data_IF_667287231209
#
_entry.id   IF_667287231209
#
_cell.length_a   1.000
_cell.length_b   1.000
_cell.length_c   1.000
_cell.angle_alpha   90.00
_cell.angle_beta   90.00
_cell.angle_gamma   90.00
#
_symmetry.space_group_name_H-M   'P 1'
#
loop_
_entity.id
_entity.type
_entity.pdbx_description
1 polymer ?
#
# COMPACT_ATOMS: atom_id res chain seq x y z
N UNK A 1 -3.24 -49.06 -25.29
CA UNK A 1 -3.22 -49.92 -24.30
C UNK A 1 -2.23 -50.55 -23.73
N UNK A 2 -1.60 -50.72 -22.95
CA UNK A 2 -2.43 -50.22 -21.17
C UNK A 2 -1.62 -49.25 -20.50
N UNK A 3 -2.45 -48.20 -19.81
CA UNK A 3 -2.87 -48.13 -19.05
C UNK A 3 -1.92 -48.08 -17.69
N UNK A 4 -1.38 -47.43 -17.15
CA UNK A 4 -0.37 -47.01 -15.65
C UNK A 4 -1.19 -46.23 -15.25
N UNK A 5 -1.64 -46.72 -13.73
CA UNK A 5 -2.19 -46.39 -12.75
C UNK A 5 -2.02 -44.79 -11.40
N UNK A 6 -2.74 -43.86 -12.07
CA UNK A 6 -2.98 -42.92 -11.54
C UNK A 6 -3.58 -43.22 -10.33
N UNK A 7 -2.76 -42.77 -8.84
CA UNK A 7 -2.85 -42.91 -7.67
C UNK A 7 -3.74 -41.57 -7.23
N UNK A 8 -4.90 -42.06 -7.01
CA UNK A 8 -5.28 -40.55 -6.32
C UNK A 8 -5.20 -40.09 -5.25
N UNK A 9 -5.55 -38.96 -4.30
CA UNK A 9 -5.17 -38.66 -2.84
C UNK A 9 -5.88 -39.45 -2.01
N UNK A 10 -5.71 -39.12 -0.65
CA UNK A 10 -6.27 -39.65 0.72
C UNK A 10 -7.49 -38.92 1.26
N UNK A 11 -8.17 -39.35 1.75
CA UNK A 11 -9.75 -39.14 1.79
C UNK A 11 -9.37 -38.33 3.31
N UNK A 12 -9.93 -37.91 3.38
CA UNK A 12 -10.20 -37.37 5.05
C UNK A 12 -11.46 -37.47 5.60
N UNK A 13 -11.13 -38.46 6.64
CA UNK A 13 -12.38 -39.02 7.27
C UNK A 13 -13.70 -38.19 7.32
N UNK A 14 -14.95 -38.82 7.01
CA UNK A 14 -16.14 -38.53 7.46
C UNK A 14 -16.65 -39.47 8.80
N UNK A 15 -16.40 -38.71 9.50
CA UNK A 15 -17.20 -39.33 10.59
C UNK A 15 -18.91 -39.62 11.02
N UNK A 16 -19.18 -40.76 10.64
CA UNK A 16 -20.69 -41.63 11.19
C UNK A 16 -20.78 -41.20 12.54
N UNK A 17 -21.68 -40.68 13.17
CA UNK A 17 -22.46 -41.09 14.53
C UNK A 17 -23.21 -41.99 14.53
N UNK A 18 -22.61 -42.63 15.21
CA UNK A 18 -23.36 -44.02 15.89
C UNK A 18 -23.54 -44.15 17.33
N UNK A 19 -24.81 -43.71 18.13
CA UNK A 19 -24.87 -43.91 19.37
C UNK A 19 -25.63 -44.69 19.22
N UNK A 20 -25.91 -46.05 19.74
CA UNK A 20 -26.73 -46.99 20.51
C UNK A 20 -26.99 -46.44 21.65
N UNK A 21 -27.79 -46.12 22.65
CA UNK A 21 -28.36 -46.23 23.96
C UNK A 21 -29.60 -46.45 23.94
N UNK A 22 -29.90 -47.53 25.00
CA UNK A 22 -31.41 -48.19 25.83
C UNK A 22 -31.26 -47.61 27.25
N UNK A 23 -32.64 -47.25 27.34
CA UNK A 23 -33.07 -47.30 29.04
C UNK A 23 -32.91 -45.96 29.71
N UNK A 24 -34.46 -45.63 30.08
CA UNK A 24 -35.38 -44.79 31.05
C UNK A 24 -34.22 -44.03 31.98
N UNK A 25 -34.66 -42.78 32.18
CA UNK A 25 -34.86 -42.16 34.05
C UNK A 25 -34.79 -41.11 33.57
N UNK A 26 -35.14 -39.66 34.22
CA UNK A 26 -36.02 -38.48 34.56
C UNK A 26 -34.63 -37.51 34.15
N UNK A 27 -35.53 -36.68 33.25
CA UNK A 27 -34.43 -35.34 33.22
C UNK A 27 -34.58 -34.15 34.47
N UNK A 28 -33.06 -34.28 34.88
CA UNK A 28 -32.47 -32.80 35.61
C UNK A 28 -32.20 -31.88 34.76
N UNK A 29 -33.22 -30.66 34.97
CA UNK A 29 -33.27 -30.08 33.79
C UNK A 29 -31.86 -28.60 34.63
N UNK A 30 -31.01 -29.10 35.12
CA UNK A 30 -29.87 -28.27 35.56
C UNK A 30 -28.57 -28.11 34.98
N UNK A 31 -28.33 -28.62 33.82
CA UNK A 31 -27.33 -28.74 33.35
C UNK A 31 -27.03 -27.93 31.39
N UNK A 32 -27.92 -27.42 31.10
CA UNK A 32 -27.49 -26.32 29.79
C UNK A 32 -27.33 -25.44 29.83
N UNK A 33 -26.29 -25.15 30.46
CA UNK A 33 -25.25 -23.39 30.29
C UNK A 33 -24.26 -24.25 29.15
N UNK A 34 -24.20 -24.70 28.51
CA UNK A 34 -22.93 -24.95 27.24
C UNK A 34 -22.40 -23.42 27.24
N UNK A 35 -21.38 -22.91 28.37
CA UNK A 35 -20.40 -22.40 27.86
C UNK A 35 -19.87 -22.52 26.75
N UNK A 36 -19.89 -21.43 25.52
CA UNK A 36 -18.80 -22.05 24.32
C UNK A 36 -17.31 -21.59 24.75
N UNK A 37 -16.85 -22.78 24.93
CA UNK A 37 -15.81 -22.62 25.22
C UNK A 37 -15.02 -21.66 23.96
N UNK A 38 -14.47 -20.46 24.51
CA UNK A 38 -13.78 -19.62 23.37
C UNK A 38 -12.36 -20.07 23.19
N UNK A 39 -11.96 -20.78 21.72
CA UNK A 39 -11.03 -21.83 21.53
C UNK A 39 -9.86 -21.19 21.60
N UNK A 40 -10.00 -19.67 21.40
CA UNK A 40 -8.59 -18.85 21.50
C UNK A 40 -8.91 -17.33 21.69
N UNK A 41 -8.18 -16.38 22.59
CA UNK A 41 -8.63 -15.21 22.90
C UNK A 41 -7.86 -14.21 22.10
N UNK A 42 -8.25 -13.16 21.51
CA UNK A 42 -7.49 -11.95 20.57
C UNK A 42 -7.48 -10.75 21.73
N UNK A 43 -6.52 -9.74 21.52
CA UNK A 43 -6.87 -8.75 21.98
C UNK A 43 -7.56 -7.82 20.58
N UNK A 44 -8.03 -6.98 21.08
CA UNK A 44 -8.48 -5.76 20.74
C UNK A 44 -7.50 -5.51 19.28
N UNK A 45 -6.49 -5.00 19.93
CA UNK A 45 -5.14 -4.49 18.95
C UNK A 45 -4.34 -5.68 18.19
N UNK A 46 -4.69 -6.98 18.43
CA UNK A 46 -4.72 -8.11 17.28
C UNK A 46 -5.38 -8.05 16.24
N UNK A 47 -6.70 -7.79 16.57
CA UNK A 47 -8.03 -7.64 15.46
C UNK A 47 -7.94 -6.35 14.85
N UNK A 48 -8.32 -5.21 15.18
CA UNK A 48 -8.68 -4.32 14.95
C UNK A 48 -7.54 -2.98 14.98
N UNK A 49 -6.65 -3.16 15.63
CA UNK A 49 -5.19 -2.47 15.49
C UNK A 49 -4.28 -2.34 14.22
N UNK A 50 -3.57 -1.47 14.66
CA UNK A 50 -2.41 -0.96 13.55
C UNK A 50 -1.25 -2.23 13.74
N UNK A 51 -0.96 -3.25 13.23
CA UNK A 51 -0.24 -4.41 13.19
C UNK A 51 0.96 -4.40 12.14
N UNK A 52 2.04 -5.15 12.89
CA UNK A 52 2.90 -5.01 11.64
C UNK A 52 2.72 -6.38 10.10
N UNK A 53 2.09 -7.11 11.05
CA UNK A 53 1.33 -8.35 10.29
C UNK A 53 0.66 -8.13 9.80
N UNK A 54 0.05 -8.86 9.23
CA UNK A 54 -1.26 -9.08 8.41
C UNK A 54 -2.85 -9.29 9.53
N UNK A 55 -3.93 -8.10 9.65
CA UNK A 55 -4.13 -8.27 10.26
C UNK A 55 -4.97 -9.57 10.80
N UNK A 56 -5.81 -9.81 11.56
CA UNK A 56 -6.23 -11.22 12.12
C UNK A 56 -7.98 -10.98 11.06
N UNK A 57 -8.50 -9.72 11.23
CA UNK A 57 -9.99 -9.39 10.49
C UNK A 57 -9.77 -9.37 8.74
N UNK A 58 -8.39 -9.43 8.06
CA UNK A 58 -8.31 -9.48 6.93
C UNK A 58 -9.62 -9.98 6.23
N UNK A 59 -9.51 -9.10 4.99
CA UNK A 59 -10.59 -9.70 4.51
C UNK A 59 -10.28 -9.89 2.50
N UNK A 60 -10.15 -10.72 1.63
CA UNK A 60 -9.77 -11.29 0.61
C UNK A 60 -10.45 -10.57 -0.38
N UNK A 61 -10.25 -9.13 -1.30
CA UNK A 61 -11.01 -8.51 -2.23
C UNK A 61 -11.17 -9.40 -3.84
N UNK A 62 -12.19 -9.26 -4.44
CA UNK A 62 -12.07 -10.61 -6.13
C UNK A 62 -11.38 -8.80 -6.84
N UNK A 63 -11.22 -7.50 -6.27
CA UNK A 63 -10.89 -6.81 -7.39
C UNK A 63 -9.21 -6.36 -7.18
N UNK A 64 -8.53 -7.15 -6.10
CA UNK A 64 -7.65 -6.97 -5.88
C UNK A 64 -6.40 -8.39 -5.59
N UNK A 65 -6.79 -9.45 -4.50
CA UNK A 65 -6.26 -10.74 -4.40
C UNK A 65 -6.25 -11.59 -4.63
N UNK A 66 -7.67 -11.63 -5.55
CA UNK A 66 -7.73 -12.69 -6.92
C UNK A 66 -6.93 -12.33 -8.03
N UNK A 67 -7.02 -10.69 -8.52
CA UNK A 67 -6.20 -10.10 -9.59
C UNK A 67 -5.04 -10.59 -9.31
N UNK A 68 -4.20 -10.84 -8.51
CA UNK A 68 -2.58 -10.73 -8.26
C UNK A 68 -2.54 -12.30 -8.22
N UNK A 69 -3.50 -12.99 -7.32
CA UNK A 69 -3.03 -14.36 -7.39
C UNK A 69 -2.76 -15.16 -9.00
N UNK A 70 -4.09 -14.96 -9.25
CA UNK A 70 -4.14 -15.02 -10.78
C UNK A 70 -3.33 -14.78 -11.98
N UNK A 71 -2.76 -13.85 -11.83
CA UNK A 71 -1.67 -13.39 -12.84
C UNK A 71 -0.47 -13.50 -11.90
N UNK A 72 0.00 -14.31 -10.96
CA UNK A 72 1.46 -14.46 -10.35
C UNK A 72 2.50 -15.37 -10.76
N UNK A 73 1.29 -16.27 -11.97
CA UNK A 73 2.08 -17.48 -12.83
C UNK A 73 2.40 -16.19 -14.67
N UNK A 74 1.98 -15.41 -14.69
CA UNK A 74 2.12 -14.78 -16.10
C UNK A 74 3.13 -14.07 -16.47
N UNK A 75 4.10 -14.05 -15.72
CA UNK A 75 5.70 -13.44 -15.89
C UNK A 75 4.96 -11.57 -16.12
N UNK A 76 4.22 -10.66 -16.06
CA UNK A 76 4.14 -9.48 -16.13
C UNK A 76 4.46 -8.87 -14.60
N UNK A 77 5.18 -7.60 -15.20
CA UNK A 77 5.19 -7.00 -13.80
C UNK A 77 4.19 -6.63 -13.29
N UNK A 78 4.26 -6.66 -11.63
CA UNK A 78 2.61 -6.05 -11.57
C UNK A 78 3.01 -4.49 -10.58
N UNK A 79 2.05 -4.00 -10.90
CA UNK A 79 2.09 -2.36 -9.80
C UNK A 79 0.33 -2.60 -8.99
N UNK A 80 1.17 -2.55 -8.00
CA UNK A 80 -0.18 -2.84 -7.02
C UNK A 80 -0.21 -0.94 -6.09
N UNK A 81 -1.39 -0.06 -7.15
CA UNK A 81 -1.77 0.78 -6.62
C UNK A 81 -2.75 1.47 -5.84
N UNK A 82 -2.99 2.99 -5.32
CA UNK A 82 -3.94 2.78 -4.45
C UNK A 82 -3.71 4.06 -3.34
N UNK A 83 -4.52 4.83 -2.75
CA UNK A 83 -4.62 5.41 -1.33
C UNK A 83 -3.92 5.08 -0.52
N UNK A 84 -3.32 6.15 0.61
CA UNK A 84 -2.43 5.70 1.69
C UNK A 84 -3.63 4.92 2.78
N UNK A 85 -2.87 4.05 3.40
CA UNK A 85 -3.93 2.78 4.39
C UNK A 85 -5.13 2.32 3.39
N UNK A 86 -4.62 1.80 2.51
CA UNK A 86 -5.93 1.14 1.83
C UNK A 86 -6.03 -0.40 2.06
N UNK A 87 -4.25 -0.92 2.64
CA UNK A 87 -3.99 -2.45 2.37
C UNK A 87 -3.43 -2.87 1.36
N UNK A 88 -2.29 -2.18 0.78
CA UNK A 88 -1.08 -2.61 -0.33
C UNK A 88 -0.41 -3.61 0.07
N UNK A 89 0.03 -3.37 1.27
CA UNK A 89 1.40 -4.22 1.73
C UNK A 89 0.66 -5.40 2.29
N UNK A 90 -0.43 -5.42 3.05
CA UNK A 90 -1.41 -6.34 3.42
C UNK A 90 -1.60 -6.93 2.70
N UNK A 91 -2.19 -6.50 0.84
CA UNK A 91 -2.38 -7.55 0.14
C UNK A 91 -1.36 -8.60 -0.53
N UNK A 92 -0.09 -7.75 -0.35
CA UNK A 92 1.50 -8.66 -0.92
C UNK A 92 1.26 -9.56 0.22
N UNK A 93 1.13 -9.19 1.55
CA UNK A 93 1.74 -10.12 2.32
C UNK A 93 0.54 -11.69 2.70
N UNK A 94 -0.49 -11.14 2.44
CA UNK A 94 -1.48 -12.32 2.23
C UNK A 94 -1.62 -13.19 0.95
N UNK A 95 -1.02 -12.72 -0.14
CA UNK A 95 -1.18 -13.26 -1.50
C UNK A 95 0.56 -14.07 -1.67
N UNK A 96 1.81 -13.78 -0.81
CA UNK A 96 2.45 -13.90 -0.96
C UNK A 96 3.58 -14.65 0.22
N UNK A 97 4.04 -15.44 0.28
CA UNK A 97 5.03 -15.67 1.42
C UNK A 97 6.72 -14.58 0.99
N UNK A 98 6.81 -15.02 2.42
CA UNK A 98 7.78 -14.19 2.45
C UNK A 98 9.27 -14.66 1.43
N UNK A 99 9.68 -15.82 1.43
CA UNK A 99 10.93 -16.30 0.28
C UNK A 99 10.08 -16.18 -1.02
N UNK A 100 9.08 -16.10 -1.21
CA UNK A 100 8.89 -15.58 -2.61
C UNK A 100 9.55 -14.18 -3.53
N UNK A 101 9.63 -13.28 -2.81
CA UNK A 101 10.02 -12.28 -2.99
C UNK A 101 11.29 -11.43 -2.19
N UNK A 102 12.09 -10.58 -2.46
CA UNK A 102 12.83 -9.44 -2.08
C UNK A 102 12.14 -8.00 -1.87
N UNK A 103 12.34 -7.21 -0.79
CA UNK A 103 11.86 -5.53 -0.74
C UNK A 103 13.20 -4.89 -0.47
N UNK A 104 12.56 -4.09 -1.42
CA UNK A 104 13.43 -2.43 -1.94
C UNK A 104 12.13 -1.30 -1.17
N UNK A 105 12.52 -0.91 0.39
CA UNK A 105 12.15 0.31 0.32
C UNK A 105 12.91 1.81 -0.62
N UNK A 106 12.17 2.85 -1.36
CA UNK A 106 12.14 3.04 -2.24
C UNK A 106 12.68 4.61 -1.51
N UNK A 107 13.55 5.95 -1.54
CA UNK A 107 14.22 6.56 -1.25
C UNK A 107 13.88 7.96 -2.16
N UNK A 108 13.45 9.26 -1.61
CA UNK A 108 12.95 10.41 -2.11
C UNK A 108 14.42 11.21 -2.86
N UNK A 109 15.72 10.57 -2.76
CA UNK A 109 17.31 11.01 -2.65
C UNK A 109 17.74 9.72 -3.88
N UNK A 110 16.92 8.60 -4.02
CA UNK A 110 17.25 7.90 -5.19
C UNK A 110 17.76 7.80 -6.40
N UNK A 111 18.54 8.04 -6.93
CA UNK A 111 18.63 7.56 -8.84
C UNK A 111 18.73 6.01 -8.95
N UNK A 112 18.34 5.80 -10.41
CA UNK A 112 18.37 4.51 -10.83
C UNK A 112 19.24 3.70 -10.76
N UNK A 113 20.77 4.13 -10.44
CA UNK A 113 21.67 2.92 -9.62
C UNK A 113 21.30 2.57 -8.35
N UNK A 114 21.18 3.94 -7.39
CA UNK A 114 20.58 3.54 -6.46
C UNK A 114 19.37 2.09 -5.89
N UNK A 115 18.84 2.80 -6.59
CA UNK A 115 17.08 1.28 -6.66
C UNK A 115 17.94 -0.20 -7.32
N UNK A 116 19.15 0.15 -8.66
CA UNK A 116 19.91 -1.52 -8.62
C UNK A 116 20.34 -1.44 -7.76
N UNK A 117 21.67 -1.20 -6.98
CA UNK A 117 22.16 -1.53 -5.69
C UNK A 117 21.38 -2.06 -4.98
N UNK A 118 20.21 -1.14 -4.31
CA UNK A 118 19.53 -2.03 -3.12
C UNK A 118 19.20 -3.20 -3.55
N UNK A 119 18.67 -3.52 -4.75
CA UNK A 119 18.03 -5.05 -5.41
C UNK A 119 19.44 -5.87 -5.23
N UNK A 120 20.12 -5.66 -6.11
CA UNK A 120 21.32 -6.38 -5.57
C UNK A 120 21.85 -6.72 -4.14
N UNK A 121 21.82 -5.81 -3.60
CA UNK A 121 22.17 -5.86 -1.90
C UNK A 121 20.91 -6.90 -1.40
N UNK A 122 19.86 -6.63 -1.68
CA UNK A 122 18.50 -7.26 -1.06
C UNK A 122 18.89 -8.98 -1.72
N UNK A 123 19.19 -9.29 -2.82
CA UNK A 123 19.70 -10.60 -3.71
C UNK A 123 20.42 -11.45 -3.06
N UNK A 124 21.75 -10.55 -2.01
CA UNK A 124 22.64 -10.83 -1.49
C UNK A 124 24.15 -10.61 -2.11
N UNK A 125 23.95 -9.89 -2.68
CA UNK A 125 25.04 -9.14 -3.02
C UNK A 125 25.89 -8.04 -1.66
N UNK A 126 27.56 -7.83 -1.60
CA UNK A 126 27.66 -7.41 -0.94
C UNK A 126 27.82 -6.07 -2.23
N UNK A 127 28.61 -4.64 -2.22
CA UNK A 127 28.42 -3.50 -3.09
C UNK A 127 29.42 -2.52 -2.17
N UNK A 128 30.48 -2.50 -3.07
CA UNK A 128 31.61 -1.67 -2.69
C UNK A 128 32.01 -0.45 -3.89
N UNK A 129 32.55 0.30 -3.90
CA UNK A 129 32.93 1.45 -4.93
C UNK A 129 33.75 1.22 -5.82
N UNK A 130 33.97 0.83 -7.37
CA UNK A 130 35.20 0.86 -7.80
C UNK A 130 36.00 2.09 -8.45
N UNK A 131 37.13 1.91 -8.29
CA UNK A 131 37.58 3.17 -9.41
C UNK A 131 37.67 3.30 -10.26
N UNK A 132 36.95 2.79 -10.90
CA UNK A 132 36.46 2.70 -12.83
C UNK A 132 36.00 3.53 -12.76
N UNK A 133 35.36 4.43 -13.51
CA UNK A 133 34.27 5.44 -14.36
C UNK A 133 33.55 4.40 -15.51
N UNK A 134 32.03 3.88 -15.53
CA UNK A 134 31.18 4.33 -16.45
C UNK A 134 31.22 5.04 -17.71
N UNK A 135 30.98 4.58 -18.89
CA UNK A 135 30.53 5.49 -19.76
C UNK A 135 29.62 6.79 -19.42
N UNK A 136 29.13 6.50 -18.33
CA UNK A 136 27.54 7.55 -18.21
C UNK A 136 28.65 8.38 -16.85
N UNK A 137 30.05 8.29 -16.81
CA UNK A 137 30.87 9.37 -15.92
C UNK A 137 30.55 8.54 -14.56
N UNK A 138 29.54 7.84 -14.22
CA UNK A 138 29.59 7.48 -12.90
C UNK A 138 30.45 6.41 -12.12
N UNK A 139 30.91 6.31 -11.13
CA UNK A 139 31.61 4.77 -10.92
C UNK A 139 30.71 3.35 -10.87
N UNK A 140 31.58 2.81 -11.41
CA UNK A 140 31.27 1.45 -12.04
C UNK A 140 31.43 0.58 -9.81
N UNK A 141 30.88 -0.41 -9.76
CA UNK A 141 30.71 -0.94 -8.06
C UNK A 141 31.03 -2.43 -8.54
N UNK A 142 31.96 -2.73 -7.63
CA UNK A 142 32.10 -4.32 -7.51
C UNK A 142 31.27 -4.94 -6.64
N UNK A 143 30.44 -5.90 -7.18
CA UNK A 143 29.39 -6.66 -6.78
C UNK A 143 29.58 -8.29 -6.59
N UNK A 144 29.80 -8.56 -4.71
CA UNK A 144 30.61 -10.08 -4.29
C UNK A 144 29.05 -10.68 -3.62
N UNK A 145 29.07 -11.96 -3.91
CA UNK A 145 28.25 -12.57 -3.03
C UNK A 145 28.71 -12.77 -2.08
N UNK A 146 27.57 -12.77 -0.75
CA UNK A 146 27.74 -13.47 0.14
C UNK A 146 27.94 -14.70 0.63
N UNK A 147 28.75 -14.49 1.32
CA UNK A 147 28.84 -16.22 2.27
C UNK A 147 27.97 -17.34 2.82
N UNK A 148 26.43 -15.74 3.43
CA UNK A 148 25.79 -16.30 4.28
C UNK A 148 24.36 -17.28 3.18
N UNK A 149 24.64 -16.36 1.81
CA UNK A 149 23.43 -16.55 0.94
C UNK A 149 23.46 -17.98 0.69
N UNK A 150 24.48 -18.74 0.61
CA UNK A 150 24.49 -20.01 0.82
C UNK A 150 24.13 -21.04 1.73
N UNK A 151 24.59 -20.64 3.09
CA UNK A 151 24.49 -21.52 4.31
C UNK A 151 23.15 -21.12 5.54
N UNK A 152 22.64 -21.29 5.50
CA UNK A 152 20.96 -21.27 6.41
C UNK A 152 20.35 -21.96 6.62
N UNK A 153 20.86 -23.63 6.06
CA UNK A 153 20.25 -24.76 6.27
C UNK A 153 21.53 -25.51 7.74
N UNK A 154 22.23 -25.68 7.59
CA UNK A 154 23.17 -26.40 8.03
C UNK A 154 23.72 -26.12 9.65
N UNK A 155 22.80 -26.13 10.33
CA UNK A 155 22.91 -26.36 11.89
C UNK A 155 23.67 -27.54 12.22
N UNK A 156 25.22 -27.14 12.15
CA UNK A 156 26.33 -28.23 12.26
C UNK A 156 27.51 -27.52 11.81
N UNK A 157 28.60 -27.51 12.64
CA UNK A 157 29.94 -26.37 12.50
C UNK A 157 30.49 -27.90 11.99
N UNK A 158 30.73 -28.02 10.43
CA UNK A 158 31.39 -28.61 9.66
C UNK A 158 31.41 -28.71 8.22
N UNK A 159 31.50 -27.39 7.25
CA UNK A 159 32.04 -27.31 6.03
C UNK A 159 32.60 -25.83 5.92
N UNK A 160 33.04 -25.70 6.22
CA UNK A 160 34.37 -24.48 5.51
C UNK A 160 35.06 -24.73 4.49
N UNK A 161 34.85 -25.92 3.59
CA UNK A 161 35.73 -26.24 2.61
C UNK A 161 34.69 -27.20 1.58
N UNK A 162 33.74 -26.79 1.08
CA UNK A 162 32.86 -27.32 0.19
C UNK A 162 31.86 -26.41 -1.57
N UNK A 163 32.61 -25.24 -1.20
CA UNK A 163 32.68 -25.09 -2.77
C UNK A 163 32.97 -24.82 -3.74
N UNK A 164 32.74 -26.31 -4.07
CA UNK A 164 32.74 -27.08 -5.66
C UNK A 164 31.82 -27.76 -6.28
N UNK A 165 30.88 -26.79 -5.80
CA UNK A 165 29.53 -27.52 -6.61
C UNK A 165 29.49 -26.47 -7.93
N UNK A 166 29.83 -27.04 -8.81
CA UNK A 166 29.17 -26.16 -10.40
C UNK A 166 28.97 -24.77 -10.37
N UNK A 167 29.95 -24.32 -10.20
CA UNK A 167 30.03 -22.67 -11.70
C UNK A 167 29.62 -21.42 -11.00
N UNK A 168 29.53 -20.90 -10.27
CA UNK A 168 29.39 -19.94 -9.30
C UNK A 168 30.57 -19.50 -8.58
N UNK A 169 31.29 -18.60 -9.55
CA UNK A 169 32.64 -17.99 -8.98
C UNK A 169 32.09 -16.44 -8.21
N UNK A 170 32.60 -16.56 -6.98
CA UNK A 170 32.73 -15.77 -5.86
C UNK A 170 33.24 -14.78 -6.03
N UNK A 171 33.99 -14.66 -7.02
CA UNK A 171 34.65 -13.47 -7.54
C UNK A 171 33.85 -12.28 -7.93
N UNK A 172 34.15 -10.92 -6.94
CA UNK A 172 33.62 -9.95 -7.35
C UNK A 172 33.07 -9.65 -8.80
N UNK A 173 32.33 -8.95 -9.38
CA UNK A 173 31.95 -8.55 -10.87
C UNK A 173 32.05 -6.95 -11.05
N UNK A 174 33.01 -6.54 -11.48
CA UNK A 174 32.06 -5.10 -12.09
C UNK A 174 31.46 -4.87 -12.73
N UNK A 175 30.46 -3.86 -12.37
CA UNK A 175 29.13 -3.25 -12.94
C UNK A 175 29.22 -1.73 -12.81
N UNK A 176 28.59 -1.33 -14.20
CA UNK A 176 27.80 -0.04 -14.34
C UNK A 176 26.16 -0.57 -13.52
N UNK A 177 25.78 0.38 -11.87
CA UNK A 177 24.99 0.29 -11.76
C UNK A 177 23.68 0.67 -12.49
N UNK A 178 24.11 1.53 -13.58
CA UNK A 178 23.19 2.33 -14.68
C UNK A 178 22.66 1.20 -15.58
N UNK A 179 23.30 0.26 -15.83
CA UNK A 179 23.47 -0.52 -17.16
C UNK A 179 22.36 -1.69 -16.67
N UNK A 180 21.37 -1.90 -17.25
CA UNK A 180 20.54 -3.03 -16.53
C UNK A 180 20.70 -4.33 -17.01
N UNK A 181 21.64 -4.20 -18.11
CA UNK A 181 22.18 -5.58 -18.49
C UNK A 181 22.87 -6.03 -17.11
N UNK A 182 23.40 -5.48 -16.76
CA UNK A 182 25.08 -5.78 -15.73
C UNK A 182 23.74 -6.12 -14.87
N UNK A 183 23.17 -5.34 -14.31
CA UNK A 183 21.80 -5.86 -13.51
C UNK A 183 21.67 -7.37 -13.40
N UNK A 184 20.82 -7.38 -15.05
CA UNK A 184 20.50 -9.12 -15.08
C UNK A 184 21.57 -10.35 -15.10
N UNK A 185 22.28 -9.93 -15.28
CA UNK A 185 23.62 -10.46 -15.63
C UNK A 185 24.24 -11.12 -14.30
N UNK A 186 23.76 -10.06 -13.46
CA UNK A 186 24.50 -10.13 -11.68
C UNK A 186 23.12 -11.15 -11.07
N UNK A 187 22.12 -10.62 -10.96
CA UNK A 187 20.85 -11.49 -10.53
C UNK A 187 20.98 -12.62 -11.33
N UNK A 188 21.23 -13.12 -12.81
CA UNK A 188 21.43 -14.30 -13.48
C UNK A 188 22.44 -15.20 -13.00
N UNK A 189 23.17 -14.77 -12.50
CA UNK A 189 24.56 -15.20 -11.80
C UNK A 189 24.39 -16.15 -10.58
N UNK A 190 23.44 -15.28 -9.67
CA UNK A 190 23.09 -16.24 -8.09
C UNK A 190 21.60 -17.05 -8.64
N UNK A 191 21.11 -17.02 -10.02
CA UNK A 191 20.30 -17.96 -10.50
C UNK A 191 18.92 -17.34 -9.40
N UNK A 192 18.72 -16.53 -10.04
CA UNK A 192 17.66 -15.65 -8.73
C UNK A 192 16.22 -16.00 -9.30
N UNK A 193 15.36 -16.32 -8.41
CA UNK A 193 13.60 -16.87 -8.60
C UNK A 193 12.91 -16.15 -8.12
N UNK A 194 13.59 -14.67 -7.21
CA UNK A 194 11.95 -14.25 -6.12
C UNK A 194 11.53 -13.02 -7.01
N UNK A 195 10.06 -12.43 -6.65
CA UNK A 195 9.82 -11.45 -6.97
C UNK A 195 10.96 -10.12 -5.96
N UNK A 196 11.23 -9.01 -7.56
CA UNK A 196 11.72 -7.82 -7.00
C UNK A 196 10.07 -7.12 -6.65
N UNK A 197 10.02 -6.85 -5.17
CA UNK A 197 9.41 -6.09 -4.54
C UNK A 197 10.02 -4.31 -4.56
N UNK A 198 9.10 -3.46 -4.86
CA UNK A 198 9.70 -1.99 -5.05
C UNK A 198 8.77 -1.32 -4.26
N UNK A 199 8.91 -1.06 -2.55
CA UNK A 199 7.65 -0.50 -1.74
C UNK A 199 8.06 1.04 -1.79
N UNK A 200 6.81 1.91 -1.96
CA UNK A 200 7.23 3.69 -1.49
C UNK A 200 7.45 3.89 -3.39
N UNK A 201 7.43 3.60 -3.74
CA UNK A 201 7.55 3.47 -5.59
C UNK A 201 7.48 5.23 -5.90
N UNK A 202 6.30 5.67 -5.20
CA UNK A 202 6.13 7.02 -5.45
C UNK A 202 6.98 8.19 -4.80
N UNK A 203 8.07 7.84 -3.99
CA UNK A 203 9.08 8.71 -3.11
C UNK A 203 9.98 9.15 -4.23
N UNK A 204 10.17 8.21 -5.13
CA UNK A 204 11.55 8.43 -6.26
C UNK A 204 11.26 9.66 -7.21
N UNK A 205 12.46 10.46 -7.11
CA UNK A 205 12.76 11.74 -8.05
C UNK A 205 11.18 10.97 -9.38
N UNK A 206 10.81 12.02 -9.85
CA UNK A 206 10.10 11.77 -11.23
C UNK A 206 10.84 11.22 -12.57
N UNK A 207 12.22 11.80 -12.58
CA UNK A 207 12.97 11.45 -13.32
C UNK A 207 13.10 10.09 -13.11
N UNK A 208 13.90 9.39 -11.90
CA UNK A 208 14.03 8.37 -11.66
C UNK A 208 13.05 7.03 -11.80
N UNK A 209 11.41 7.62 -11.40
CA UNK A 209 10.55 6.49 -11.71
C UNK A 209 10.60 6.09 -13.43
N UNK A 210 11.04 7.24 -14.29
CA UNK A 210 10.56 7.28 -15.90
C UNK A 210 12.10 6.31 -16.00
N UNK A 211 12.92 6.71 -15.41
CA UNK A 211 13.95 6.10 -15.84
C UNK A 211 14.35 4.63 -15.35
N UNK A 212 13.83 3.89 -14.44
CA UNK A 212 12.82 2.65 -14.17
C UNK A 212 11.84 1.74 -15.08
N UNK A 213 11.21 2.81 -15.59
CA UNK A 213 10.32 2.23 -16.27
C UNK A 213 10.59 1.88 -18.13
N UNK A 214 11.51 2.81 -18.43
CA UNK A 214 12.34 2.16 -19.66
C UNK A 214 13.31 0.81 -18.82
N UNK A 215 13.64 0.49 -17.38
CA UNK A 215 14.48 -0.55 -16.98
C UNK A 215 13.85 -1.16 -16.94
N UNK A 216 12.75 -1.41 -16.80
CA UNK A 216 11.63 -1.93 -16.13
C UNK A 216 11.45 -3.03 -17.89
N UNK A 217 11.41 -2.31 -19.26
CA UNK A 217 11.10 -3.17 -20.56
C UNK A 217 12.33 -3.98 -20.75
N UNK A 218 13.58 -3.81 -19.96
CA UNK A 218 15.07 -4.56 -20.07
C UNK A 218 14.81 -5.62 -19.38
N UNK A 219 14.36 -5.59 -18.29
CA UNK A 219 14.08 -6.64 -17.10
C UNK A 219 13.21 -7.46 -17.84
N UNK A 220 12.03 -7.07 -18.75
CA UNK A 220 10.80 -8.25 -18.98
C UNK A 220 11.16 -8.75 -20.28
N UNK A 221 12.38 -8.40 -21.35
CA UNK A 221 12.72 -8.73 -22.56
C UNK A 221 13.81 -9.47 -22.65
N UNK A 222 14.64 -9.34 -21.64
CA UNK A 222 16.12 -10.07 -21.60
C UNK A 222 16.39 -10.97 -20.40
N UNK A 223 15.00 -11.10 -19.95
CA UNK A 223 15.20 -11.66 -18.21
C UNK A 223 13.61 -12.55 -17.76
N UNK A 224 13.90 -13.33 -16.82
CA UNK A 224 12.56 -14.15 -16.36
C UNK A 224 11.97 -13.49 -15.45
N UNK A 225 13.01 -12.28 -14.56
CA UNK A 225 12.72 -11.18 -13.35
C UNK A 225 11.33 -10.64 -13.22
N UNK A 226 10.58 -10.78 -12.49
CA UNK A 226 9.48 -9.70 -12.15
C UNK A 226 9.28 -9.52 -11.01
N UNK A 227 8.71 -7.76 -11.47
CA UNK A 227 8.98 -6.76 -10.41
C UNK A 227 7.32 -6.47 -9.91
N UNK A 228 7.21 -6.65 -8.63
CA UNK A 228 5.26 -6.53 -7.89
C UNK A 228 6.71 -4.32 -7.12
N UNK A 229 5.82 -3.59 -8.42
CA UNK A 229 5.83 -2.14 -7.71
C UNK A 229 4.73 -1.71 -6.79
N UNK A 230 4.93 -1.26 -5.72
CA UNK A 230 3.90 -0.82 -4.94
C UNK A 230 4.06 1.05 -4.63
N UNK A 231 2.58 1.91 -4.35
CA UNK A 231 2.87 3.01 -4.27
C UNK A 231 1.61 3.55 -4.15
N UNK A 232 1.38 5.22 -3.64
CA UNK A 232 0.48 6.25 -3.93
C UNK A 232 -0.07 6.45 -4.37
N UNK A 233 -0.88 6.27 -5.53
CA UNK A 233 -1.40 7.36 -6.45
C UNK A 233 -2.68 6.35 -7.11
N UNK A 234 -3.63 7.23 -7.57
CA UNK A 234 -4.66 6.72 -8.34
C UNK A 234 -4.99 6.43 -10.01
N UNK A 235 -3.65 6.98 -10.52
CA UNK A 235 -3.53 6.46 -11.77
C UNK A 235 -3.04 5.33 -12.05
N UNK A 236 -3.85 4.43 -12.97
CA UNK A 236 -3.77 3.38 -13.18
C UNK A 236 -2.61 3.21 -14.12
N UNK A 237 -2.29 3.59 -15.44
CA UNK A 237 -1.64 3.68 -16.06
C UNK A 237 -0.11 4.58 -15.97
N UNK A 238 0.28 4.70 -14.61
CA UNK A 238 1.70 5.69 -14.50
C UNK A 238 2.41 5.49 -15.14
N UNK A 239 3.10 4.46 -15.15
CA UNK A 239 4.05 3.38 -15.25
C UNK A 239 4.17 3.09 -16.93
N UNK A 240 3.33 3.02 -17.47
CA UNK A 240 2.94 2.94 -18.90
C UNK A 240 2.93 4.42 -19.70
N UNK A 241 2.41 5.29 -19.05
CA UNK A 241 2.79 6.74 -19.32
C UNK A 241 3.96 7.19 -19.75
N UNK A 242 4.93 6.67 -18.49
CA UNK A 242 6.71 6.87 -19.31
C UNK A 242 7.08 5.75 -19.92
N UNK A 243 6.49 5.04 -19.92
CA UNK A 243 7.12 4.39 -21.49
C UNK A 243 6.16 3.73 -21.70
N UNK A 244 5.67 3.41 -22.94
CA UNK A 244 4.43 3.25 -24.05
C UNK A 244 4.81 1.64 -24.23
N UNK A 245 5.70 1.46 -24.10
CA UNK A 245 6.35 -0.10 -24.46
C UNK A 245 6.27 -1.07 -23.47
N UNK A 246 5.57 -0.92 -22.19
CA UNK A 246 5.49 -1.77 -21.43
C UNK A 246 3.81 -2.17 -21.23
N UNK A 247 3.24 -1.48 -22.33
CA UNK A 247 1.66 -1.99 -22.53
C UNK A 247 1.76 -3.36 -23.06
N UNK A 248 0.85 -4.20 -22.22
CA UNK A 248 0.85 -5.84 -22.00
C UNK A 248 1.86 -6.91 -21.30
N UNK A 249 2.83 -5.91 -20.78
CA UNK A 249 3.98 -6.50 -19.39
C UNK A 249 3.84 -5.71 -18.48
N UNK A 250 2.93 -4.72 -18.22
CA UNK A 250 2.64 -4.21 -17.01
C UNK A 250 1.11 -4.59 -16.44
N UNK A 251 0.74 -5.46 -15.23
CA UNK A 251 -0.50 -5.41 -14.76
C UNK A 251 -0.92 -4.50 -13.59
N UNK A 252 -1.71 -3.74 -13.85
CA UNK A 252 -2.18 -2.60 -12.75
C UNK A 252 -3.29 -3.80 -11.61
N UNK A 253 -3.57 -3.33 -10.69
CA UNK A 253 -3.41 -3.79 -9.74
C UNK A 253 -4.01 -2.99 -8.50
N UNK A 254 -5.28 -2.48 -9.05
CA UNK A 254 -5.93 -1.50 -7.23
C UNK A 254 -6.52 -1.79 -6.52
N UNK A 255 -5.54 -1.37 -5.51
CA UNK A 255 -6.26 -1.82 -4.03
C UNK A 255 -6.89 -0.51 -3.44
N UNK A 256 -6.75 0.40 -3.91
CA UNK A 256 -7.62 1.23 -3.17
C UNK A 256 -9.44 0.93 -3.07
N UNK A 257 -9.95 0.06 -3.80
CA UNK A 257 -11.50 -0.16 -4.25
C UNK A 257 -11.72 -1.31 -3.26
N UNK A 258 -12.38 -0.69 -2.37
CA UNK A 258 -13.18 -1.35 -1.46
C UNK A 258 -14.46 -1.30 -1.41
N UNK A 259 -15.06 -2.53 -1.75
CA UNK A 259 -16.77 -2.22 -1.56
C UNK A 259 -17.40 -2.53 0.11
N UNK A 260 -18.16 -1.59 -0.09
CA UNK A 260 -18.95 -1.63 1.17
C UNK A 260 -19.01 -3.37 2.01
N UNK A 261 -19.85 -4.10 1.33
CA UNK A 261 -20.11 -5.17 1.57
C UNK A 261 -18.45 -6.09 2.32
N UNK A 262 -17.34 -5.68 1.20
CA UNK A 262 -16.16 -6.28 1.65
C UNK A 262 -15.72 -5.50 3.33
N UNK A 263 -16.02 -3.95 3.48
CA UNK A 263 -15.92 -3.54 4.22
C UNK A 263 -16.56 -3.83 5.98
N UNK A 264 -18.02 -4.14 4.98
CA UNK A 264 -18.89 -5.17 6.40
C UNK A 264 -18.48 -6.00 6.85
N UNK A 265 -17.74 -6.80 5.95
CA UNK A 265 -17.45 -8.39 6.12
C UNK A 265 -15.85 -7.99 7.38
N UNK A 266 -15.11 -7.14 6.99
CA UNK A 266 -14.35 -6.76 7.85
C UNK A 266 -14.21 -6.32 9.32
N UNK A 267 -15.67 -5.84 9.28
CA UNK A 267 -15.89 -5.25 10.58
C UNK A 267 -16.49 -6.70 11.40
N UNK A 268 -17.41 -7.89 10.55
CA UNK A 268 -18.02 -9.01 10.59
C UNK A 268 -17.06 -10.19 11.24
N UNK A 269 -15.98 -9.60 10.75
CA UNK A 269 -14.73 -10.55 11.04
C UNK A 269 -13.67 -10.56 12.29
N UNK A 270 -14.09 -8.98 13.00
CA UNK A 270 -13.49 -8.69 14.07
C UNK A 270 -14.19 -8.56 14.73
N UNK A 271 -15.90 -9.02 14.68
CA UNK A 271 -17.01 -9.44 15.52
C UNK A 271 -17.07 -10.68 15.66
N UNK A 272 -16.59 -11.34 15.45
CA UNK A 272 -16.07 -13.42 15.73
C UNK A 272 -14.68 -13.36 16.41
N UNK A 273 -13.96 -12.58 15.99
CA UNK A 273 -12.85 -12.98 17.07
C UNK A 273 -12.26 -12.25 18.16
N UNK A 274 -13.87 -11.66 18.46
CA UNK A 274 -13.92 -10.45 19.97
C UNK A 274 -15.12 -11.29 20.54
N UNK A 275 -15.90 -12.03 20.08
CA UNK A 275 -17.10 -12.25 20.44
C UNK A 275 -18.38 -11.43 21.20
N UNK A 276 -18.07 -10.21 20.06
CA UNK A 276 -18.69 -9.04 20.33
C UNK A 276 -19.76 -8.81 19.01
N UNK A 277 -20.53 -7.58 19.12
CA UNK A 277 -21.48 -7.39 17.69
C UNK A 277 -21.85 -6.22 17.69
N UNK A 278 -21.15 -5.09 16.97
CA UNK A 278 -21.42 -3.47 17.04
C UNK A 278 -23.18 -3.55 16.45
N UNK A 279 -24.01 -2.65 16.89
CA UNK A 279 -24.96 -2.62 16.71
C UNK A 279 -25.18 -2.04 15.24
N UNK A 280 -26.57 -1.99 14.64
CA UNK A 280 -26.82 -1.80 13.05
C UNK A 280 -26.60 -0.36 12.64
N UNK A 281 -26.98 0.39 13.90
CA UNK A 281 -27.01 1.65 13.68
C UNK A 281 -25.45 2.32 13.43
N UNK A 282 -24.46 1.57 13.88
CA UNK A 282 -23.38 2.35 14.71
C UNK A 282 -22.39 1.37 12.85
N UNK A 283 -22.68 0.55 12.58
CA UNK A 283 -22.38 -0.25 11.58
C UNK A 283 -22.59 0.54 10.33
N UNK A 284 -23.70 1.10 9.92
CA UNK A 284 -24.46 2.00 8.76
C UNK A 284 -23.61 3.19 8.83
N UNK A 285 -23.54 3.96 9.81
CA UNK A 285 -22.57 5.08 10.13
C UNK A 285 -21.72 5.17 9.44
N UNK A 286 -20.68 3.91 10.83
CA UNK A 286 -19.45 3.95 10.18
C UNK A 286 -19.30 3.97 8.16
N UNK A 287 -19.94 2.64 7.82
CA UNK A 287 -19.94 2.25 6.39
C UNK A 287 -20.46 3.78 5.72
N UNK A 288 -21.55 4.63 6.16
CA UNK A 288 -21.29 5.57 5.38
C UNK A 288 -20.89 6.77 5.46
N UNK A 289 -20.14 6.83 5.98
CA UNK A 289 -18.78 7.79 6.68
C UNK A 289 -17.28 7.60 6.68
N UNK A 290 -17.51 6.24 6.04
CA UNK A 290 -15.70 5.75 5.91
C UNK A 290 -14.96 6.23 4.50
N UNK A 291 -15.29 6.94 3.62
CA UNK A 291 -15.24 6.61 2.35
C UNK A 291 -14.22 6.23 1.95
N UNK A 292 -14.91 4.96 1.85
CA UNK A 292 -14.08 3.49 1.34
C UNK A 292 -12.90 3.46 2.15
N UNK A 293 -12.64 3.84 3.16
CA UNK A 293 -11.10 3.41 3.86
C UNK A 293 -11.24 2.63 4.88
N UNK A 294 -10.62 1.50 4.52
CA UNK A 294 -10.57 0.35 5.42
C UNK A 294 -9.86 0.78 6.70
N UNK A 295 -8.95 1.85 6.74
CA UNK A 295 -7.84 1.82 7.87
C UNK A 295 -8.89 3.16 8.78
N UNK A 296 -10.08 3.84 8.48
CA UNK A 296 -11.02 4.24 9.35
C UNK A 296 -12.17 3.39 9.83
N UNK A 297 -12.48 2.24 9.07
CA UNK A 297 -13.26 0.98 9.44
C UNK A 297 -12.61 0.21 10.66
N UNK A 298 -11.48 -0.03 10.47
CA UNK A 298 -10.59 -0.65 11.43
C UNK A 298 -10.10 0.51 12.42
N UNK A 299 -9.80 1.49 12.63
CA UNK A 299 -9.59 2.58 13.71
C UNK A 299 -10.64 2.49 14.33
N UNK A 300 -11.87 3.04 13.67
CA UNK A 300 -13.01 3.08 14.36
C UNK A 300 -13.63 2.22 15.18
N UNK A 301 -13.55 1.13 14.57
CA UNK A 301 -13.78 0.08 15.14
C UNK A 301 -13.39 -0.39 16.63
N UNK A 302 -11.92 0.24 16.84
CA UNK A 302 -10.61 0.14 17.53
C UNK A 302 -11.41 0.67 19.12
N UNK A 303 -11.33 2.07 18.34
CA UNK A 303 -11.72 2.96 19.30
C UNK A 303 -13.23 3.00 20.16
N UNK A 304 -13.85 1.99 19.47
CA UNK A 304 -15.60 1.79 19.75
C UNK A 304 -15.13 0.54 21.00
N UNK A 305 -14.68 -0.19 20.71
CA UNK A 305 -14.00 -1.22 21.69
C UNK A 305 -13.46 -0.86 22.88
N UNK A 306 -12.47 0.18 22.69
CA UNK A 306 -11.85 0.81 24.02
C UNK A 306 -12.62 1.51 24.45
N UNK A 307 -13.74 2.08 24.18
CA UNK A 307 -14.34 3.29 24.82
C UNK A 307 -15.87 2.42 25.54
N UNK A 308 -16.32 1.21 24.56
CA UNK A 308 -16.65 0.23 25.59
C UNK A 308 -16.16 -0.89 26.70
N UNK A 309 -15.02 -0.76 27.07
CA UNK A 309 -13.81 -1.37 27.76
C UNK A 309 -14.15 -2.60 27.29
N UNK A 310 -13.85 -2.91 26.08
CA UNK A 310 -13.83 -4.31 25.51
C UNK A 310 -12.09 -4.31 24.89
N UNK A 311 -11.23 -5.15 25.52
CA UNK A 311 -9.71 -4.75 25.52
C UNK A 311 -9.18 -6.45 24.79
N UNK A 312 -10.41 -7.34 24.97
CA UNK A 312 -9.90 -8.60 24.11
C UNK A 312 -11.26 -9.34 23.97
N UNK A 313 -11.19 -10.83 23.62
CA UNK A 313 -12.03 -11.67 23.47
C UNK A 313 -12.99 -12.04 24.36
N UNK A 314 -14.36 -11.61 24.74
CA UNK A 314 -15.68 -11.58 25.39
C UNK A 314 -16.01 -13.50 25.35
N UNK A 315 -16.06 -13.48 26.98
CA UNK A 315 -16.65 -14.84 27.19
C UNK A 315 -17.83 -15.25 27.01
N UNK A 316 -19.36 -13.85 27.05
CA UNK A 316 -20.41 -13.86 26.18
C UNK A 316 -20.49 -13.38 25.42
N UNK A 317 -21.15 -13.23 24.25
CA UNK A 317 -21.32 -12.51 23.32
C UNK A 317 -22.27 -10.99 23.77
N UNK A 318 -21.19 -9.83 23.60
CA UNK A 318 -21.53 -8.45 23.99
C UNK A 318 -21.88 -7.59 22.82
N UNK A 319 -22.93 -7.24 22.97
CA UNK A 319 -23.44 -6.22 21.46
C UNK A 319 -23.04 -4.50 22.27
N UNK A 320 -22.07 -4.44 21.49
CA UNK A 320 -21.94 -3.00 21.77
C UNK A 320 -22.11 -1.77 20.56
N UNK A 321 -21.43 -0.17 20.61
CA UNK A 321 -21.92 0.80 19.77
C UNK A 321 -23.80 1.62 20.39
N UNK A 322 -23.76 0.56 21.43
CA UNK A 322 -25.07 1.63 21.58
C UNK A 322 -25.12 3.28 22.16
N UNK A 323 -23.84 3.04 23.25
CA UNK A 323 -23.53 3.85 24.45
C UNK A 323 -22.43 5.19 23.93
N UNK A 324 -22.05 4.49 22.37
CA UNK A 324 -21.24 5.85 21.84
C UNK A 324 -21.77 6.46 20.36
N UNK A 325 -21.23 7.44 20.17
CA UNK A 325 -21.70 8.07 19.08
C UNK A 325 -20.61 7.88 17.99
N UNK A 326 -20.69 7.53 16.72
CA UNK A 326 -19.85 6.79 15.63
C UNK A 326 -19.40 8.09 14.88
N UNK A 327 -19.78 8.75 14.54
CA UNK A 327 -18.91 10.39 14.04
C UNK A 327 -18.28 11.05 14.89
N UNK A 328 -18.57 11.17 16.43
CA UNK A 328 -17.70 11.42 17.22
C UNK A 328 -16.49 10.58 17.15
N UNK A 329 -16.57 9.29 17.27
CA UNK A 329 -15.25 8.53 17.41
C UNK A 329 -14.48 8.40 15.57
N UNK A 330 -15.18 8.48 14.36
CA UNK A 330 -14.34 9.00 13.31
C UNK A 330 -13.87 10.95 13.30
N UNK A 331 -14.53 11.45 13.79
CA UNK A 331 -14.02 13.12 14.27
C UNK A 331 -12.96 12.65 15.34
N UNK A 332 -12.56 11.87 16.29
CA UNK A 332 -11.51 11.58 16.87
C UNK A 332 -10.29 11.24 16.10
N UNK A 333 -10.44 9.95 15.57
CA UNK A 333 -9.47 9.46 14.67
C UNK A 333 -8.77 9.86 13.47
N UNK A 334 -9.64 11.35 12.40
CA UNK A 334 -8.80 11.59 11.58
C UNK A 334 -8.52 13.61 12.01
N UNK A 335 -9.07 13.35 13.36
CA UNK A 335 -8.35 14.62 14.16
C UNK A 335 -6.56 13.87 14.86
N UNK A 336 -6.46 13.37 14.85
CA UNK A 336 -4.71 12.15 15.09
C UNK A 336 -4.26 12.60 14.29
N UNK A 337 -4.14 13.24 13.12
CA UNK A 337 -3.78 13.72 11.85
C UNK A 337 -4.02 14.91 11.64
N UNK A 338 -4.60 15.81 12.59
CA UNK A 338 -4.96 17.45 12.36
C UNK A 338 -3.72 18.01 12.47
N UNK A 339 -2.64 17.99 12.57
CA UNK A 339 -1.18 19.05 12.91
C UNK A 339 -0.67 18.28 11.66
N UNK A 340 -0.39 17.19 11.30
CA UNK A 340 0.20 16.72 10.09
C UNK A 340 -0.50 17.67 8.84
N UNK A 341 -1.63 17.41 8.87
CA UNK A 341 -2.57 18.14 7.60
C UNK A 341 -2.84 19.67 7.52
N UNK A 342 -2.81 20.23 8.95
CA UNK A 342 -2.77 21.23 9.04
C UNK A 342 -0.91 22.01 8.25
N UNK A 343 0.06 20.91 9.06
CA UNK A 343 1.12 21.11 8.56
C UNK A 343 1.58 21.02 6.77
N UNK A 344 0.58 20.07 6.15
CA UNK A 344 0.58 20.42 4.84
C UNK A 344 -0.26 21.28 4.05
N UNK A 345 -0.95 21.92 4.94
CA UNK A 345 -1.51 23.26 4.02
C UNK A 345 -0.56 24.24 4.35
N UNK A 346 -0.10 24.21 5.19
CA UNK A 346 0.59 25.61 5.50
C UNK A 346 2.29 25.58 4.56
N UNK A 347 2.80 24.16 4.56
CA UNK A 347 3.75 24.25 3.51
C UNK A 347 4.19 24.00 2.08
N UNK A 348 2.47 23.46 2.52
CA UNK A 348 2.58 22.91 0.07
C UNK A 348 2.21 24.78 -0.26
N UNK A 349 1.07 25.58 0.93
CA UNK A 349 0.97 27.25 0.10
C UNK A 349 2.24 27.58 0.09
N UNK A 350 3.43 27.50 0.71
CA UNK A 350 4.68 28.53 0.75
C UNK A 350 5.48 27.85 -0.50
N UNK A 351 5.15 26.66 -1.22
CA UNK A 351 5.78 26.47 -2.55
C UNK A 351 6.87 26.14 -3.01
N UNK A 352 7.73 26.20 -3.63
CA UNK A 352 8.98 25.83 -3.93
C UNK A 352 9.82 27.19 -3.27
N UNK A 353 9.29 28.16 -3.38
CA UNK A 353 10.16 29.65 -3.77
C UNK A 353 9.24 30.51 -3.51
N UNK A 354 9.64 32.17 -3.08
CA UNK A 354 8.26 32.65 -3.41
C UNK A 354 8.17 33.09 -5.02
N UNK A 355 6.93 33.13 -5.34
CA UNK A 355 6.47 33.48 -6.85
C UNK A 355 5.48 34.56 -6.83
N UNK A 356 5.41 35.39 -7.95
CA UNK A 356 4.44 36.32 -8.01
C UNK A 356 3.32 35.79 -8.60
N UNK A 357 2.97 34.43 -8.59
CA UNK A 357 0.94 34.26 -8.64
C UNK A 357 1.15 33.12 -7.24
N UNK A 358 1.84 32.34 -6.44
CA UNK A 358 1.79 31.63 -5.76
C UNK A 358 0.81 30.34 -5.74
N UNK A 359 1.30 29.85 -6.98
CA UNK A 359 0.26 29.01 -7.31
C UNK A 359 0.12 27.53 -6.68
N UNK A 360 1.07 27.23 -6.10
CA UNK A 360 0.74 26.08 -4.84
C UNK A 360 -0.03 26.48 -3.68
N UNK A 361 0.19 27.70 -3.08
CA UNK A 361 -1.23 28.06 -2.47
C UNK A 361 -2.81 28.59 -2.84
N UNK A 362 -2.27 28.76 -4.47
CA UNK A 362 -4.07 28.58 -5.24
C UNK A 362 -4.86 27.32 -5.44
N UNK A 363 -3.35 26.58 -5.80
CA UNK A 363 -3.80 25.62 -5.86
C UNK A 363 -5.02 24.49 -4.76
N UNK A 364 -4.60 25.13 -3.32
CA UNK A 364 -5.59 24.80 -2.14
C UNK A 364 -7.04 25.30 -2.61
N UNK A 365 -7.25 26.85 -3.29
CA UNK A 365 -8.40 27.07 -2.91
C UNK A 365 -9.37 26.11 -3.48
N UNK A 366 -9.65 25.89 -4.87
CA UNK A 366 -10.90 24.78 -5.15
C UNK A 366 -11.30 23.48 -4.34
N UNK A 367 -9.92 23.01 -3.88
CA UNK A 367 -9.58 21.80 -2.72
C UNK A 367 -10.67 22.20 -1.52
N UNK A 368 -10.04 23.35 -1.02
CA UNK A 368 -10.78 23.92 0.67
C UNK A 368 -12.52 24.06 0.34
N UNK A 369 -12.67 24.50 -0.51
CA UNK A 369 -14.34 25.65 -0.52
C UNK A 369 -14.89 24.38 -1.85
N UNK A 370 -14.69 23.38 -1.84
CA UNK A 370 -15.57 22.09 -2.66
C UNK A 370 -16.31 21.06 -1.45
N UNK A 371 -17.20 20.78 -2.01
CA UNK A 371 -17.98 19.86 -1.61
C UNK A 371 -17.66 18.35 -1.24
N UNK A 372 -18.33 17.20 -0.19
CA UNK A 372 -17.49 15.96 -0.23
C UNK A 372 -17.16 15.19 -1.34
N UNK A 373 -18.64 15.37 -2.23
CA UNK A 373 -18.88 14.72 -3.31
C UNK A 373 -17.72 14.87 -4.73
N UNK A 374 -17.11 15.98 -4.68
CA UNK A 374 -16.03 16.82 -5.50
C UNK A 374 -15.01 16.53 -5.46
N UNK A 375 -14.32 16.46 -3.92
CA UNK A 375 -13.30 16.04 -2.93
C UNK A 375 -12.93 14.48 -3.51
N UNK A 376 -14.07 13.80 -3.35
CA UNK A 376 -13.72 12.19 -3.64
C UNK A 376 -13.14 11.83 -4.98
N UNK A 377 -13.97 13.07 -6.01
CA UNK A 377 -13.76 12.83 -7.23
C UNK A 377 -13.03 13.19 -8.16
N UNK A 378 -11.98 14.09 -7.20
CA UNK A 378 -10.78 14.41 -7.70
C UNK A 378 -10.92 15.72 -8.41
N UNK A 379 -10.04 16.69 -8.86
CA UNK A 379 -10.31 18.09 -9.96
C UNK A 379 -9.80 17.88 -11.22
N UNK A 380 -10.82 18.35 -11.99
CA UNK A 380 -10.17 18.02 -13.79
C UNK A 380 -9.40 20.25 -13.28
N UNK A 381 -8.21 19.54 -14.42
CA UNK A 381 -7.19 20.81 -15.12
C UNK A 381 -7.93 21.74 -15.06
N UNK A 382 -8.49 21.59 -16.14
CA UNK A 382 -9.66 22.63 -16.86
C UNK A 382 -10.76 23.67 -15.83
N UNK A 383 -11.13 22.70 -14.54
CA UNK A 383 -12.03 23.59 -13.63
C UNK A 383 -11.52 24.11 -12.48
N UNK A 384 -9.86 23.99 -12.27
CA UNK A 384 -8.98 24.58 -11.41
C UNK A 384 -8.93 26.00 -12.18
N UNK A 385 -8.71 25.23 -13.37
CA UNK A 385 -7.76 26.93 -13.96
C UNK A 385 -9.21 27.86 -14.22
N UNK A 386 -9.78 27.24 -14.12
CA UNK A 386 -11.38 28.68 -14.32
C UNK A 386 -11.80 28.85 -12.90
N UNK A 387 -11.81 28.25 -11.89
CA UNK A 387 -11.71 28.93 -10.55
C UNK A 387 -10.99 29.74 -10.29
N UNK A 388 -9.30 29.58 -10.59
CA UNK A 388 -8.18 30.36 -10.29
C UNK A 388 -7.96 31.58 -10.98
N UNK A 389 -8.76 31.87 -12.61
CA UNK A 389 -9.04 32.75 -13.20
C UNK A 389 -10.11 33.83 -12.38
N UNK A 390 -10.89 33.85 -11.67
CA UNK A 390 -11.90 33.98 -11.26
C UNK A 390 -11.72 34.53 -10.24
N UNK A 391 -10.58 34.07 -9.39
CA UNK A 391 -10.34 34.09 -7.94
C UNK A 391 -9.07 34.80 -7.27
N UNK A 392 -8.25 34.34 -8.49
CA UNK A 392 -6.75 34.81 -7.90
C UNK A 392 -6.84 36.06 -8.82
N UNK A 393 -5.95 36.88 -7.21
CA UNK A 393 -5.26 38.58 -7.87
C UNK A 393 -5.27 38.53 -8.98
N UNK A 394 -4.62 38.12 -9.81
CA UNK A 394 -3.80 37.82 -11.10
C UNK A 394 -4.73 37.10 -12.04
N UNK A 395 -5.61 36.50 -11.81
CA UNK A 395 -6.48 35.60 -12.68
C UNK A 395 -6.37 35.74 -13.75
N UNK A 396 -6.45 36.70 -14.51
CA UNK A 396 -6.53 37.58 -16.35
C UNK A 396 -4.95 37.00 -16.27
N UNK A 397 -3.80 37.16 -15.43
CA UNK A 397 -2.50 36.71 -16.44
C UNK A 397 -2.49 35.13 -16.42
N UNK A 398 -2.73 34.23 -15.71
CA UNK A 398 -2.94 32.89 -15.24
C UNK A 398 -3.49 32.35 -16.69
N UNK A 399 -2.26 31.18 -17.58
CA UNK A 399 -2.48 30.70 -18.91
C UNK A 399 -2.33 29.25 -18.27
N UNK A 400 -2.89 28.40 -19.07
CA UNK A 400 -2.87 26.68 -19.04
C UNK A 400 -1.76 26.49 -18.71
N UNK A 401 -0.63 27.03 -18.84
CA UNK A 401 0.81 26.26 -18.49
C UNK A 401 1.50 26.42 -17.05
N UNK A 402 0.52 27.51 -16.47
CA UNK A 402 0.92 27.95 -15.86
C UNK A 402 0.37 26.92 -14.40
N UNK A 403 -1.18 26.70 -14.51
CA UNK A 403 -1.63 25.61 -13.95
C UNK A 403 -1.43 24.29 -13.76
N UNK A 404 -0.99 23.64 -15.17
CA UNK A 404 -0.82 22.39 -15.26
C UNK A 404 0.95 22.38 -14.87
N UNK A 405 1.90 23.23 -14.92
CA UNK A 405 3.06 23.01 -14.29
C UNK A 405 3.11 22.83 -12.99
N UNK A 406 2.29 24.19 -12.03
CA UNK A 406 2.10 23.39 -10.08
C UNK A 406 1.24 22.55 -10.04
N UNK A 407 0.38 21.72 -10.94
CA UNK A 407 -0.15 20.48 -10.36
C UNK A 407 0.67 19.74 -11.48
N UNK A 408 1.65 19.73 -11.91
CA UNK A 408 2.35 18.28 -12.17
C UNK A 408 3.91 18.52 -10.85
N UNK A 409 3.99 19.36 -10.41
CA UNK A 409 5.02 19.65 -9.08
C UNK A 409 4.41 19.09 -7.97
N UNK A 410 3.12 18.82 -7.86
CA UNK A 410 2.15 19.30 -6.66
C UNK A 410 3.13 17.62 -6.00
N UNK A 411 3.07 16.88 -6.44
CA UNK A 411 4.17 15.72 -5.96
C UNK A 411 5.27 15.66 -5.41
N UNK A 412 6.26 15.92 -6.10
CA UNK A 412 7.22 16.87 -5.89
C UNK A 412 7.95 17.85 -4.99
N UNK A 413 6.85 18.59 -4.77
CA UNK A 413 6.72 19.96 -3.60
C UNK A 413 6.45 19.23 -2.35
N UNK A 414 5.46 18.53 -2.00
CA UNK A 414 5.38 17.60 -1.28
C UNK A 414 6.49 16.84 -0.75
N UNK A 415 7.04 15.57 -1.99
CA UNK A 415 8.22 15.26 -1.56
C UNK A 415 9.56 16.27 -0.82
N UNK A 416 9.59 17.13 -1.14
CA UNK A 416 10.79 18.23 -0.81
C UNK A 416 10.51 19.29 0.35
N UNK A 417 9.10 19.14 0.79
CA UNK A 417 8.47 19.44 2.09
C UNK A 417 8.78 18.59 3.40
N UNK A 418 9.16 17.39 2.76
CA UNK A 418 8.66 16.06 4.09
C UNK A 418 7.29 15.82 4.45
N UNK A 419 6.95 15.93 3.31
CA UNK A 419 5.23 15.58 3.54
C UNK A 419 4.62 14.27 2.96
N UNK A 420 4.66 13.35 4.38
CA UNK A 420 4.45 11.83 3.94
C UNK A 420 3.42 11.80 5.20
N UNK A 421 2.68 10.57 4.63
CA UNK A 421 2.30 10.20 3.54
C UNK A 421 1.99 11.58 2.13
N UNK A 422 2.18 11.41 0.95
CA UNK A 422 1.36 12.01 0.07
C UNK A 422 0.49 12.36 0.22
N UNK A 423 -0.32 14.09 0.49
CA UNK A 423 -1.87 13.96 0.14
C UNK A 423 -2.41 14.36 -1.36
N UNK A 424 -1.85 14.63 -2.23
CA UNK A 424 -2.06 15.22 -3.78
C UNK A 424 -1.23 14.95 -3.88
N UNK A 425 -1.86 14.26 -5.30
CA UNK A 425 -1.02 13.74 -6.70
C UNK A 425 -2.05 13.60 -8.45
N UNK A 426 -1.57 14.52 -9.07
CA UNK A 426 -1.74 14.66 -9.97
C UNK A 426 -1.77 13.77 -11.32
N UNK A 427 -2.67 13.27 -11.42
CA UNK A 427 -2.48 12.08 -12.88
C UNK A 427 -2.74 12.90 -13.77
N UNK A 428 -1.80 12.95 -15.11
CA UNK A 428 -0.95 13.50 -16.09
C UNK A 428 -2.05 12.95 -17.18
N UNK A 429 -2.54 11.76 -17.08
CA UNK A 429 -3.28 11.01 -18.44
C UNK A 429 -4.90 11.31 -18.33
N UNK A 430 -5.10 11.44 -16.93
CA UNK A 430 -7.01 12.15 -16.69
C UNK A 430 -6.85 13.41 -16.68
N UNK A 431 -6.11 14.18 -16.67
CA UNK A 431 -5.74 15.74 -16.11
C UNK A 431 -6.41 15.89 -14.92
N UNK A 432 -5.98 15.00 -13.79
CA UNK A 432 -6.88 15.18 -12.69
C UNK A 432 -6.23 15.22 -11.87
N UNK A 433 -6.68 16.54 -10.69
CA UNK A 433 -5.74 16.51 -9.19
C UNK A 433 -6.74 15.74 -8.19
N UNK A 434 -6.05 14.46 -7.50
CA UNK A 434 -6.97 13.78 -6.51
C UNK A 434 -6.06 13.95 -5.04
N UNK A 435 -6.88 14.01 -4.42
CA UNK A 435 -6.80 13.48 -2.96
C UNK A 435 -6.28 11.89 -2.90
N UNK A 436 -5.33 11.46 -2.44
CA UNK A 436 -4.94 10.03 -2.24
C UNK A 436 -4.41 10.02 -0.37
N UNK A 437 -5.24 10.49 0.15
CA UNK A 437 -5.17 10.02 1.66
C UNK A 437 -6.81 10.55 2.12
N UNK A 438 -7.19 9.18 1.86
CA UNK A 438 -8.93 9.37 2.23
C UNK A 438 -9.36 9.81 3.60
N UNK A 439 -8.09 9.91 4.63
CA UNK A 439 -8.18 10.46 6.04
C UNK A 439 -8.08 12.07 6.31
N UNK A 440 -7.68 12.80 4.67
CA UNK A 440 -7.71 14.22 5.03
C UNK A 440 -8.66 14.09 3.89
N UNK A 441 -9.65 13.54 3.37
CA UNK A 441 -10.83 13.90 2.64
C UNK A 441 -12.03 14.04 3.75
N UNK A 442 -12.01 13.10 4.51
CA UNK A 442 -12.77 12.97 5.78
C UNK A 442 -12.39 14.17 6.95
N UNK A 443 -11.16 14.26 7.13
CA UNK A 443 -10.90 15.20 8.03
C UNK A 443 -11.49 16.63 7.89
N UNK A 444 -11.18 17.31 6.17
CA UNK A 444 -11.44 17.83 5.58
C UNK A 444 -12.90 18.26 6.08
N UNK A 445 -13.78 17.09 5.71
CA UNK A 445 -15.45 17.42 5.14
C UNK A 445 -15.98 17.52 6.65
N UNK A 446 -14.88 17.51 7.90
CA UNK A 446 -15.25 17.81 9.30
C UNK A 446 -14.65 19.32 9.59
N UNK A 447 -14.28 19.96 9.53
CA UNK A 447 -13.44 21.20 9.53
C UNK A 447 -14.17 22.30 9.27
N UNK A 448 -14.04 23.67 9.85
CA UNK A 448 -14.63 24.96 9.44
C UNK A 448 -13.42 25.19 8.05
N UNK A 449 -14.25 25.46 7.23
CA UNK A 449 -13.63 25.75 5.90
C UNK A 449 -12.90 27.49 5.65
N UNK A 450 -14.08 28.37 6.49
CA UNK A 450 -13.17 29.54 6.36
C UNK A 450 -11.92 29.54 7.37
N UNK A 451 -11.53 28.77 8.46
CA UNK A 451 -10.02 28.60 9.70
C UNK A 451 -9.06 28.14 8.57
N UNK A 452 -9.52 27.04 7.96
CA UNK A 452 -8.58 26.80 6.95
C UNK A 452 -8.24 27.44 5.95
N UNK A 453 -8.75 28.53 5.39
CA UNK A 453 -9.06 29.01 4.49
C UNK A 453 -7.74 30.23 4.98
N UNK A 454 -8.24 30.78 6.10
CA UNK A 454 -7.54 31.82 6.76
C UNK A 454 -5.71 31.09 7.38
N UNK A 455 -6.05 30.18 7.64
CA UNK A 455 -4.23 29.14 8.09
C UNK A 455 -3.71 29.64 6.63
N UNK A 456 -4.11 29.79 5.64
CA UNK A 456 -3.04 29.77 4.51
C UNK A 456 -3.06 30.96 3.42
N UNK A 457 -3.99 32.28 4.18
CA UNK A 457 -3.85 33.40 3.73
C UNK A 457 -4.70 33.38 2.88
N UNK A 458 -5.93 32.55 2.30
CA UNK A 458 -7.20 32.26 1.27
C UNK A 458 -8.20 33.54 1.34
N UNK A 459 -8.98 33.50 0.58
CA UNK A 459 -9.85 34.40 0.42
C UNK A 459 -11.11 33.61 1.15
N UNK A 460 -12.30 33.93 2.22
CA UNK A 460 -13.27 33.21 2.71
C UNK A 460 -14.17 32.54 1.56
N UNK A 461 -14.77 31.84 1.99
CA UNK A 461 -15.72 30.89 0.64
C UNK A 461 -17.11 31.72 1.37
#
# INVERSE_FOLDING_TARGET
MPFRHLSSPSKKWCVFVDFKQSIYGPLDTRWLRRRILVEKEYAVDEVFGINRDLPLNYVERRSADLVLVANLARRQHLVIYGSSKQGKTSLRKHCLKDDDYIVVHCSNKWSLDNVHEAILKQAGYEITVSKTLATSGKQKIFAKIKASFFGSEAEGGAEAERSNEEGLTTAPLELDPMDVNDIISALTNISFQRYIVLEDFHYLPIETQKDFAVALKAFHESSDFSFIIIGVWLEKNRLSVYNGDLTGRLLPINADRWMRDELEQVISAGEALLNISFTKGFKNELLDSCYESVYIVQETCHQCCLREEVHRTQQEQREIGNNVNCSEIINYVVNQQGGRFNSFLTQFSEGFQDTTLEMHKWLLYPILISDVEHIEKGFRQAEIRNILQQTHPRGSELNSGNVTQSLQSASSLQIKKDIKPMILDYDQTNLRLNIVDKSFQIWLSRQDRNELLDLVGLPLS
#
